data_IF_579780563824
#
_entry.id   IF_579780563824
#
_cell.length_a   1.000
_cell.length_b   1.000
_cell.length_c   1.000
_cell.angle_alpha   90.00
_cell.angle_beta   90.00
_cell.angle_gamma   90.00
#
_symmetry.space_group_name_H-M   'P 1'
#
loop_
_entity.id
_entity.type
_entity.pdbx_description
1 polymer ?
#
# COMPACT_ATOMS: atom_id res chain seq x y z
N UNK A 1 18.85 10.31 13.34
CA UNK A 1 19.52 8.94 13.52
C UNK A 1 19.76 8.36 12.20
N UNK A 2 21.50 7.97 12.68
CA UNK A 2 21.77 7.07 11.94
C UNK A 2 21.07 6.06 10.26
N UNK A 3 21.61 5.98 9.50
CA UNK A 3 20.70 4.94 8.70
C UNK A 3 20.80 3.92 8.58
N UNK A 4 22.02 2.79 9.72
CA UNK A 4 22.05 2.15 10.21
C UNK A 4 20.75 1.17 11.12
N UNK A 5 20.71 2.54 12.03
CA UNK A 5 19.86 2.42 12.90
C UNK A 5 18.52 2.37 12.38
N UNK A 6 17.98 3.17 11.42
CA UNK A 6 16.77 3.28 10.74
C UNK A 6 16.37 2.32 10.19
N UNK A 7 17.64 1.39 9.42
CA UNK A 7 17.25 0.15 8.73
C UNK A 7 16.64 -1.17 10.22
N UNK A 8 17.86 -1.09 11.32
CA UNK A 8 17.91 -1.91 12.32
C UNK A 8 15.72 -1.61 12.83
N UNK A 9 15.42 -0.35 12.81
CA UNK A 9 14.23 0.11 13.17
C UNK A 9 13.23 -0.68 12.23
N UNK A 10 13.74 -0.45 11.10
CA UNK A 10 12.27 -0.48 9.83
C UNK A 10 12.31 -2.53 9.81
N UNK A 11 13.49 -2.98 10.31
CA UNK A 11 13.43 -4.51 9.70
C UNK A 11 12.29 -5.46 11.00
N UNK A 12 11.93 -4.75 12.18
CA UNK A 12 11.24 -4.95 12.95
C UNK A 12 9.49 -5.44 12.65
N UNK A 13 9.12 -6.23 12.91
CA UNK A 13 7.78 -6.70 12.82
C UNK A 13 6.92 -5.79 13.67
N UNK A 14 5.84 -4.85 12.81
CA UNK A 14 4.98 -4.17 13.70
C UNK A 14 5.32 -2.97 13.76
N UNK A 15 6.75 -2.28 13.10
CA UNK A 15 7.31 -1.22 12.74
C UNK A 15 6.44 -0.29 11.68
N UNK A 16 6.52 0.93 11.49
CA UNK A 16 5.65 1.53 10.59
C UNK A 16 6.06 1.74 9.52
N UNK A 17 5.57 1.85 8.17
CA UNK A 17 6.19 2.13 7.35
C UNK A 17 6.11 4.18 7.09
N UNK A 18 6.84 4.96 6.68
CA UNK A 18 6.97 5.84 6.28
C UNK A 18 7.35 6.41 5.30
N UNK A 19 7.62 8.13 4.82
CA UNK A 19 7.20 8.46 3.39
C UNK A 19 8.95 7.42 2.80
N UNK A 20 9.56 7.05 3.65
CA UNK A 20 10.91 6.68 2.62
C UNK A 20 10.72 5.31 2.49
N UNK A 21 9.77 4.61 3.18
CA UNK A 21 9.56 3.36 2.66
C UNK A 21 8.62 3.23 1.71
N UNK A 22 8.06 4.26 1.63
CA UNK A 22 6.90 4.26 0.06
C UNK A 22 7.94 4.51 -0.93
N UNK A 23 9.02 5.25 -0.84
CA UNK A 23 9.63 5.97 -1.68
C UNK A 23 10.27 4.92 -2.29
N UNK A 24 11.04 3.86 -1.41
CA UNK A 24 11.93 2.73 -1.67
C UNK A 24 11.12 1.66 -2.70
N UNK A 25 9.77 1.65 -1.80
CA UNK A 25 8.85 0.39 -3.06
C UNK A 25 8.65 0.98 -4.15
N UNK A 26 7.99 2.51 -4.24
CA UNK A 26 7.99 2.53 -5.14
C UNK A 26 9.13 2.61 -6.59
N UNK A 27 10.64 2.38 -6.26
CA UNK A 27 12.03 2.33 -7.04
C UNK A 27 11.93 0.80 -7.01
N UNK A 28 11.97 0.11 -6.10
CA UNK A 28 11.99 -1.38 -5.80
C UNK A 28 10.90 -2.31 -7.11
N UNK A 29 9.68 -1.87 -7.67
CA UNK A 29 8.76 -2.45 -7.88
C UNK A 29 8.86 -1.48 -9.69
N UNK A 30 9.19 -0.75 -9.61
CA UNK A 30 9.35 0.22 -10.63
C UNK A 30 7.71 0.99 -11.50
N UNK A 31 6.97 1.04 -10.13
CA UNK A 31 5.48 1.49 -9.81
C UNK A 31 5.14 2.67 -9.78
N UNK A 32 4.43 3.52 -9.88
CA UNK A 32 3.68 4.88 -9.60
C UNK A 32 3.18 4.81 -8.31
N UNK A 33 3.34 5.24 -7.10
CA UNK A 33 2.77 4.72 -5.90
C UNK A 33 1.62 6.22 -5.50
N UNK A 34 0.08 6.18 -5.92
CA UNK A 34 -0.74 7.60 -5.48
C UNK A 34 -1.39 7.29 -3.98
N UNK A 35 -1.36 7.92 -3.48
CA UNK A 35 -1.75 7.87 -1.71
C UNK A 35 -2.56 9.29 -1.55
N UNK A 36 -4.24 8.95 -1.39
CA UNK A 36 -4.96 9.98 -1.11
C UNK A 36 -5.35 9.85 0.23
N UNK A 37 -5.06 11.59 0.81
CA UNK A 37 -5.00 11.51 2.28
C UNK A 37 -5.91 12.80 2.55
N UNK A 38 -6.23 12.20 3.90
CA UNK A 38 -7.62 13.21 4.63
C UNK A 38 -6.57 14.90 4.91
N UNK A 39 -5.71 15.04 4.79
CA UNK A 39 -4.93 16.61 4.80
C UNK A 39 -5.86 17.15 3.93
N UNK A 40 -6.32 18.37 4.29
CA UNK A 40 -6.97 19.19 3.80
C UNK A 40 -6.22 20.27 2.52
N UNK A 41 -5.27 20.29 3.08
CA UNK A 41 -4.24 21.30 1.55
C UNK A 41 -3.24 19.90 1.24
N UNK A 42 -2.91 19.03 1.17
CA UNK A 42 -2.29 17.85 0.51
C UNK A 42 -3.32 16.45 0.27
N UNK A 43 -4.21 16.58 -0.30
CA UNK A 43 -5.52 15.78 -0.55
C UNK A 43 -5.05 14.00 -1.63
N UNK A 44 -3.39 14.76 -2.33
CA UNK A 44 -2.59 13.28 -2.33
C UNK A 44 -1.47 13.74 -2.86
N UNK A 45 -0.56 12.76 -2.81
CA UNK A 45 0.33 12.90 -2.73
C UNK A 45 1.16 11.68 -4.20
N UNK A 46 2.05 11.81 -4.68
CA UNK A 46 2.52 11.09 -6.26
C UNK A 46 4.14 11.22 -5.59
N UNK A 47 3.86 9.29 -5.65
CA UNK A 47 5.00 9.00 -5.71
C UNK A 47 5.73 8.66 -6.82
N UNK A 48 6.57 8.79 -7.65
CA UNK A 48 7.11 8.23 -8.80
C UNK A 48 8.35 7.32 -8.25
N UNK A 49 8.26 6.53 -9.29
CA UNK A 49 9.81 5.59 -9.31
C UNK A 49 11.03 6.04 -10.03
N UNK A 50 12.12 6.07 -9.91
CA UNK A 50 13.16 6.64 -10.43
C UNK A 50 13.83 5.98 -11.84
N UNK A 51 13.12 4.61 -11.92
CA UNK A 51 12.94 3.60 -13.33
C UNK A 51 11.56 3.33 -13.11
N UNK A 52 11.11 3.60 -14.25
CA UNK A 52 9.34 3.58 -14.40
C UNK A 52 9.28 1.78 -15.17
N UNK A 53 8.84 0.29 -14.31
CA UNK A 53 8.89 -0.61 -14.97
C UNK A 53 7.75 -1.10 -15.66
N UNK A 54 6.33 -0.73 -15.25
CA UNK A 54 5.61 -0.65 -15.82
C UNK A 54 4.64 0.48 -15.21
N UNK A 55 3.75 0.61 -15.47
CA UNK A 55 2.20 1.76 -16.00
C UNK A 55 1.51 1.57 -14.80
N UNK A 56 1.56 0.32 -14.19
CA UNK A 56 -0.04 0.50 -13.60
C UNK A 56 0.56 1.13 -12.20
N UNK A 57 -0.29 1.57 -11.40
CA UNK A 57 -0.22 2.36 -10.08
C UNK A 57 -0.84 1.77 -9.00
N UNK A 58 -0.43 1.52 -7.56
CA UNK A 58 -0.48 1.00 -6.50
C UNK A 58 -1.47 2.64 -5.53
N UNK A 59 -2.56 2.38 -5.33
CA UNK A 59 -3.73 2.86 -4.97
C UNK A 59 -3.10 2.85 -3.76
N UNK A 60 -3.25 4.20 -2.20
CA UNK A 60 -3.64 3.61 -0.93
C UNK A 60 -4.39 5.21 -0.46
N UNK A 61 -5.02 4.90 0.96
CA UNK A 61 -5.69 6.03 1.43
C UNK A 61 -4.86 6.16 2.56
N UNK A 62 -4.63 7.16 3.08
CA UNK A 62 -4.06 7.43 4.26
C UNK A 62 -4.59 8.49 5.21
N UNK A 63 -5.11 7.60 6.34
CA UNK A 63 -6.10 8.69 7.56
C UNK A 63 -4.90 9.14 7.99
N UNK A 64 -4.75 10.16 7.97
CA UNK A 64 -3.75 11.04 9.04
C UNK A 64 -3.59 10.28 10.26
N UNK A 65 -2.55 10.16 10.54
CA UNK A 65 -2.13 9.48 11.84
C UNK A 65 -2.40 8.27 12.67
N UNK A 66 -3.64 7.50 11.37
CA UNK A 66 -3.94 6.06 11.86
C UNK A 66 -3.52 4.98 10.33
N UNK A 67 -3.94 5.44 9.36
CA UNK A 67 -3.31 3.92 8.67
C UNK A 67 -3.32 3.83 7.39
N UNK A 68 -2.88 3.58 6.86
CA UNK A 68 -2.67 3.19 5.51
C UNK A 68 -3.39 1.78 4.76
N UNK A 69 -4.35 2.32 3.66
CA UNK A 69 -5.94 1.14 3.64
C UNK A 69 -4.88 0.94 1.53
N UNK A 70 -5.34 -0.36 1.55
CA UNK A 70 -5.58 -0.38 -0.16
C UNK A 70 -6.84 0.07 -0.74
N UNK A 71 -6.78 0.85 -1.83
CA UNK A 71 -8.21 1.52 -2.31
C UNK A 71 -8.00 0.60 -4.11
N UNK A 72 -9.00 0.58 -4.72
CA UNK A 72 -8.95 0.45 -6.02
C UNK A 72 -9.85 1.61 -6.84
N UNK A 73 -9.66 2.07 -7.64
CA UNK A 73 -10.75 2.81 -8.45
C UNK A 73 -11.29 2.17 -8.78
N UNK A 74 -13.00 2.42 -8.86
CA UNK A 74 -13.66 2.07 -9.34
C UNK A 74 -13.86 1.97 -10.38
N UNK A 75 -13.72 0.81 -11.03
CA UNK A 75 -13.91 0.30 -12.54
C UNK A 75 -15.08 0.75 -12.57
N UNK A 76 -15.27 0.47 -14.48
CA UNK A 76 -16.93 0.47 -14.84
C UNK A 76 -16.69 -1.06 -14.35
N UNK A 77 -17.19 -1.49 -13.50
CA UNK A 77 -17.33 -3.37 -12.89
C UNK A 77 -18.51 -3.54 -12.04
N UNK A 78 -19.28 -3.81 -12.32
CA UNK A 78 -20.57 -4.21 -11.70
C UNK A 78 -20.25 -4.65 -10.22
N UNK A 79 -20.86 -3.97 -8.85
CA UNK A 79 -20.63 -4.14 -7.46
C UNK A 79 -21.06 -5.46 -7.75
N UNK A 80 -21.80 -6.55 -8.05
CA UNK A 80 -21.56 -8.08 -8.07
C UNK A 80 -20.14 -8.25 -8.67
N UNK A 81 -19.61 -8.03 -9.22
CA UNK A 81 -18.24 -8.68 -9.35
C UNK A 81 -17.40 -8.32 -8.19
N UNK A 82 -17.27 -7.01 -7.95
CA UNK A 82 -16.53 -6.80 -6.48
C UNK A 82 -16.93 -7.59 -5.47
N UNK A 83 -18.03 -7.86 -5.12
CA UNK A 83 -18.70 -8.62 -3.76
C UNK A 83 -17.58 -9.71 -4.20
N UNK A 84 -17.89 -10.78 -5.10
CA UNK A 84 -17.23 -11.96 -5.81
C UNK A 84 -15.88 -11.53 -5.13
N UNK A 85 -14.93 -10.88 -6.25
CA UNK A 85 -13.68 -10.57 -5.64
C UNK A 85 -13.22 -10.30 -3.97
N UNK A 86 -13.61 -9.65 -3.31
CA UNK A 86 -13.44 -9.70 -2.08
C UNK A 86 -13.90 -10.39 -0.98
N UNK A 87 -14.84 -11.63 -1.73
CA UNK A 87 -14.95 -12.57 -0.85
C UNK A 87 -14.08 -13.86 -1.10
N UNK A 88 -13.53 -13.63 -2.23
CA UNK A 88 -12.34 -14.59 -2.59
C UNK A 88 -11.33 -13.93 -2.19
N UNK A 89 -10.66 -13.01 -1.95
CA UNK A 89 -9.48 -12.29 -0.93
C UNK A 89 -9.52 -12.88 0.17
N UNK A 90 -10.84 -12.52 1.24
CA UNK A 90 -11.15 -12.84 2.67
C UNK A 90 -11.01 -14.34 2.65
N UNK A 91 -11.39 -14.88 1.54
CA UNK A 91 -11.40 -16.74 1.79
C UNK A 91 -9.99 -17.23 1.67
N UNK A 92 -8.81 -16.36 0.87
CA UNK A 92 -7.77 -17.05 0.97
C UNK A 92 -6.99 -16.49 2.07
N UNK A 93 -7.44 -15.09 2.70
CA UNK A 93 -6.69 -15.12 3.77
C UNK A 93 -6.97 -15.64 5.17
N UNK A 94 -8.05 -16.54 5.33
CA UNK A 94 -8.68 -17.20 6.15
C UNK A 94 -7.78 -18.80 6.25
N UNK A 95 -7.52 -18.97 4.99
CA UNK A 95 -6.77 -19.93 4.63
C UNK A 95 -5.67 -20.11 4.52
N UNK A 96 -5.02 -18.61 4.70
CA UNK A 96 -3.70 -18.67 5.26
C UNK A 96 -3.32 -19.20 6.33
N UNK A 97 -4.39 -18.83 7.41
CA UNK A 97 -4.21 -18.96 9.04
C UNK A 97 -4.25 -19.99 9.61
N UNK A 98 -5.21 -21.36 8.88
CA UNK A 98 -5.06 -22.24 9.72
C UNK A 98 -3.74 -23.32 9.07
N UNK A 99 -2.80 -22.72 8.55
CA UNK A 99 -1.48 -23.28 8.36
C UNK A 99 -0.20 -23.55 9.25
N UNK A 100 -0.57 -23.14 10.58
CA UNK A 100 0.34 -23.35 11.38
C UNK A 100 -0.51 -24.10 12.22
N UNK A 101 0.32 -25.67 12.40
CA UNK A 101 -0.60 -26.46 13.34
C UNK A 101 1.38 -27.15 14.04
#
# INVERSE_FOLDING_TARGET
>A
MAYHDYLNKMSKDGEWGDHVTLQAASDSYGVKILVITSFRDTCYIEILPTIQKSERVIFLSFWAEVHYNSIYPVRDITAVEMKKKYLAISNEQLESQDGYQ
#
